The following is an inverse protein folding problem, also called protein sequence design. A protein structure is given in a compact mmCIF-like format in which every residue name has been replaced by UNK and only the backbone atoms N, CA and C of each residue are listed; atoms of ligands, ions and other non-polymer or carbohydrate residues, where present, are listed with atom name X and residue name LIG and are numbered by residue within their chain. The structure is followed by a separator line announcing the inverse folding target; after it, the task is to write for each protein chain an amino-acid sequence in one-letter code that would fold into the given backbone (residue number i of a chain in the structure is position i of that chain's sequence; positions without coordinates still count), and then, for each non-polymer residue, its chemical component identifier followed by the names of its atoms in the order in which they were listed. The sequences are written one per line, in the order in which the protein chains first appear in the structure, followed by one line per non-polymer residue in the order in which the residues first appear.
data_IF_327724362600
#
_entry.id   IF_327724362600
#
_cell.length_a   1.000
_cell.length_b   1.000
_cell.length_c   1.000
_cell.angle_alpha   90.00
_cell.angle_beta   90.00
_cell.angle_gamma   90.00
#
_symmetry.space_group_name_H-M   'P 1'
#
loop_
_entity.id
_entity.type
_entity.pdbx_description
1 polymer ?
#
# COMPACT_ATOMS: atom_id res chain seq x y z
N UNK A 1 -22.22 23.17 -40.15
CA UNK A 1 -21.34 21.72 -39.93
C UNK A 1 -20.75 21.54 -38.99
N UNK A 2 -21.13 20.13 -37.83
CA UNK A 2 -20.57 20.27 -36.89
C UNK A 2 -20.11 18.94 -36.91
N UNK A 3 -18.37 18.61 -37.30
CA UNK A 3 -18.07 17.93 -37.53
C UNK A 3 -18.07 17.03 -35.81
N UNK A 4 -18.07 16.07 -35.83
CA UNK A 4 -18.02 15.34 -34.76
C UNK A 4 -17.00 14.27 -34.70
N UNK A 5 -15.46 14.81 -34.41
CA UNK A 5 -14.38 14.26 -34.37
C UNK A 5 -14.40 13.07 -33.35
N UNK A 6 -15.12 11.99 -33.77
CA UNK A 6 -15.48 10.71 -32.90
C UNK A 6 -13.83 10.04 -32.84
N UNK A 7 -12.93 10.49 -32.11
CA UNK A 7 -11.99 9.91 -32.12
C UNK A 7 -11.80 7.70 -31.99
N UNK A 8 -11.85 7.52 -33.05
CA UNK A 8 -11.86 5.56 -32.77
C UNK A 8 -10.53 4.94 -32.04
N UNK A 9 -10.66 4.91 -31.21
CA UNK A 9 -9.93 4.52 -30.20
C UNK A 9 -9.99 2.92 -30.33
N UNK A 10 -9.50 2.07 -31.36
CA UNK A 10 -9.10 0.90 -31.45
C UNK A 10 -8.14 0.28 -31.14
N UNK A 11 -8.25 -0.54 -29.61
CA UNK A 11 -7.08 -1.28 -29.10
C UNK A 11 -6.19 -2.64 -30.18
N UNK A 12 -5.13 -2.69 -30.44
CA UNK A 12 -5.36 -4.24 -30.87
C UNK A 12 -4.76 -5.01 -29.82
N UNK A 13 -4.61 -6.72 -30.08
CA UNK A 13 -4.68 -7.44 -29.20
C UNK A 13 -3.11 -7.50 -28.41
N UNK A 14 -2.39 -6.84 -29.53
CA UNK A 14 -0.85 -6.76 -29.31
C UNK A 14 -0.83 -5.39 -28.15
N UNK A 15 -1.53 -4.34 -28.08
CA UNK A 15 -1.43 -3.05 -27.78
C UNK A 15 -1.60 -3.67 -26.28
N UNK A 16 -2.61 -4.62 -26.09
CA UNK A 16 -3.07 -4.62 -24.84
C UNK A 16 -2.28 -6.11 -23.90
N UNK A 17 -1.86 -6.62 -24.61
CA UNK A 17 0.12 -7.85 -24.20
C UNK A 17 0.73 -6.75 -23.57
N UNK A 18 1.30 -5.70 -24.65
CA UNK A 18 2.58 -4.72 -24.28
C UNK A 18 2.13 -4.68 -23.01
N UNK A 19 0.96 -3.32 -22.63
CA UNK A 19 0.72 -2.43 -21.90
C UNK A 19 0.47 -3.39 -20.35
N UNK A 20 -0.23 -4.75 -20.67
CA UNK A 20 -0.35 -5.27 -19.70
C UNK A 20 1.06 -6.26 -18.86
N UNK A 21 1.71 -6.84 -20.05
CA UNK A 21 3.43 -7.28 -19.58
C UNK A 21 4.18 -6.11 -19.22
N UNK A 22 4.15 -4.95 -20.12
CA UNK A 22 5.01 -3.75 -19.84
C UNK A 22 5.08 -3.37 -18.13
N UNK A 23 3.55 -3.34 -17.52
CA UNK A 23 3.30 -2.48 -16.54
C UNK A 23 3.56 -3.81 -15.38
N UNK A 24 2.88 -5.00 -15.44
CA UNK A 24 3.83 -6.13 -14.78
C UNK A 24 5.13 -5.83 -14.55
N UNK A 25 6.05 -5.63 -15.25
CA UNK A 25 7.30 -5.35 -14.83
C UNK A 25 7.85 -4.41 -14.51
N UNK A 26 7.77 -3.15 -14.83
CA UNK A 26 7.37 -1.68 -13.90
C UNK A 26 6.81 -2.47 -12.52
N UNK A 27 5.86 -2.57 -12.40
CA UNK A 27 5.39 -2.68 -11.45
C UNK A 27 6.16 -3.53 -10.67
N UNK A 28 7.23 -4.81 -10.77
CA UNK A 28 7.47 -5.73 -10.20
C UNK A 28 9.43 -5.13 -10.23
N UNK A 29 10.10 -4.25 -11.00
CA UNK A 29 11.17 -3.54 -10.82
C UNK A 29 11.06 -2.72 -10.14
N UNK A 30 10.02 -1.68 -10.37
CA UNK A 30 10.19 -0.75 -8.73
C UNK A 30 9.50 -1.18 -7.34
N UNK A 31 9.64 -2.56 -7.53
CA UNK A 31 9.31 -3.08 -6.09
C UNK A 31 8.31 -3.64 -5.26
N UNK A 32 7.01 -3.51 -6.19
CA UNK A 32 6.22 -3.90 -6.13
C UNK A 32 5.72 -5.09 -6.15
N UNK A 33 4.93 -4.92 -4.79
CA UNK A 33 4.20 -6.70 -4.59
C UNK A 33 2.30 -6.65 -4.73
N UNK A 34 2.44 -7.52 -5.18
CA UNK A 34 0.63 -7.90 -5.44
C UNK A 34 -0.26 -7.39 -4.21
N UNK A 35 0.51 -8.00 -2.97
CA UNK A 35 -0.02 -8.17 -2.04
C UNK A 35 -0.55 -6.18 -1.47
N UNK A 36 0.49 -5.34 -1.79
CA UNK A 36 0.31 -4.10 -1.58
C UNK A 36 -0.52 -3.32 -2.63
N UNK A 37 -0.97 -4.09 -3.48
CA UNK A 37 -2.18 -3.06 -3.87
C UNK A 37 -3.65 -3.14 -2.81
N UNK A 38 -3.95 -4.25 -2.67
CA UNK A 38 -4.59 -4.65 -1.30
C UNK A 38 -4.80 -3.87 -0.18
N UNK A 39 -6.43 -3.66 0.45
CA UNK A 39 -6.58 -2.66 1.64
C UNK A 39 -5.57 -3.25 2.65
N UNK A 40 -4.96 -2.94 3.93
CA UNK A 40 -4.42 -3.18 5.00
C UNK A 40 -5.52 -3.35 5.83
N UNK A 41 -5.68 -4.23 6.72
CA UNK A 41 -6.01 -4.42 8.17
C UNK A 41 -5.44 -3.72 9.21
N UNK A 42 -6.31 -2.44 10.09
CA UNK A 42 -5.81 -2.48 11.33
C UNK A 42 -5.66 -3.25 12.55
N UNK A 43 -6.13 -4.77 12.41
CA UNK A 43 -6.07 -5.21 13.83
C UNK A 43 -5.41 -6.32 12.99
N UNK A 44 -4.89 -6.75 11.97
CA UNK A 44 -3.77 -7.95 11.52
C UNK A 44 -3.16 -7.65 10.68
N UNK A 45 -1.93 -8.24 10.64
CA UNK A 45 -0.87 -7.37 9.36
C UNK A 45 -1.26 -6.93 8.52
N UNK A 46 -0.91 -6.01 7.87
CA UNK A 46 -1.44 -5.26 6.76
C UNK A 46 -0.56 -6.00 5.67
N UNK A 47 -1.08 -5.41 4.40
CA UNK A 47 -0.32 -5.64 3.10
C UNK A 47 0.76 -5.35 3.39
N UNK A 48 1.58 -4.61 3.83
CA UNK A 48 3.21 -4.17 3.96
C UNK A 48 4.02 -4.67 5.09
N UNK A 49 3.60 -5.58 5.40
CA UNK A 49 3.88 -6.48 6.87
C UNK A 49 5.00 -7.41 6.20
N UNK A 50 6.16 -7.63 6.48
CA UNK A 50 7.32 -8.11 6.21
C UNK A 50 7.83 -8.84 7.44
N UNK A 51 8.16 -8.14 8.62
CA UNK A 51 8.64 -9.01 9.83
C UNK A 51 8.22 -7.86 11.11
N UNK A 52 8.29 -8.73 12.08
CA UNK A 52 7.60 -8.80 13.17
C UNK A 52 9.05 -9.42 14.42
N UNK A 53 8.45 -8.64 15.48
CA UNK A 53 9.17 -9.15 16.75
C UNK A 53 8.54 -9.66 17.62
N UNK A 54 8.82 -10.58 18.78
CA UNK A 54 8.21 -11.01 19.94
C UNK A 54 7.17 -9.70 20.88
N UNK A 55 6.37 -9.61 20.96
CA UNK A 55 5.27 -8.51 22.28
C UNK A 55 5.55 -9.70 23.86
N UNK A 56 5.86 -8.71 24.69
CA UNK A 56 5.84 -9.36 25.88
C UNK A 56 4.45 -9.33 26.19
N UNK A 57 3.42 -9.62 26.06
CA UNK A 57 2.17 -9.85 26.23
C UNK A 57 1.68 -8.53 25.35
N UNK A 58 0.79 -7.61 26.85
CA UNK A 58 -0.23 -6.74 26.46
C UNK A 58 0.90 -5.45 26.31
N UNK A 59 1.71 -5.29 27.53
CA UNK A 59 3.35 -4.47 27.36
C UNK A 59 3.40 -3.65 26.18
N UNK A 60 3.97 -2.40 26.29
CA UNK A 60 4.45 -1.57 25.34
C UNK A 60 5.72 -1.87 24.83
N UNK A 61 6.38 -1.85 23.84
CA UNK A 61 8.09 -2.22 23.30
C UNK A 61 8.48 -1.20 24.34
N UNK A 62 9.58 -1.70 24.86
CA UNK A 62 10.53 -1.32 25.57
C UNK A 62 11.63 -0.10 24.43
N UNK A 63 12.16 0.83 25.25
CA UNK A 63 13.17 1.75 24.14
C UNK A 63 14.04 0.50 22.75
N UNK A 64 15.19 -0.37 23.52
CA UNK A 64 15.65 -1.55 22.72
C UNK A 64 14.29 -1.84 21.22
N UNK A 65 13.63 -1.97 21.97
CA UNK A 65 12.39 -2.78 21.19
C UNK A 65 12.20 -1.72 20.38
N UNK A 66 11.69 -0.72 20.75
CA UNK A 66 11.28 0.50 19.85
C UNK A 66 12.22 0.77 18.84
N UNK A 67 13.75 0.78 19.06
CA UNK A 67 14.79 1.33 18.31
C UNK A 67 15.12 0.29 16.94
N UNK A 68 15.02 -1.12 17.53
CA UNK A 68 14.93 -2.18 16.90
C UNK A 68 14.06 -2.03 15.37
N UNK A 69 12.53 -1.71 16.31
CA UNK A 69 11.34 -1.44 15.41
C UNK A 69 11.58 -0.70 14.45
N UNK A 70 11.99 0.91 15.09
CA UNK A 70 12.79 1.81 13.80
C UNK A 70 13.54 1.52 12.77
N UNK A 71 14.62 0.60 13.22
CA UNK A 71 15.67 0.36 12.13
C UNK A 71 14.92 -0.97 10.96
N UNK A 72 13.62 -1.85 11.68
CA UNK A 72 12.85 -2.63 10.61
C UNK A 72 11.82 -2.02 9.76
N UNK A 73 11.28 -0.62 10.27
CA UNK A 73 10.19 0.56 9.71
C UNK A 73 10.88 1.13 8.34
N UNK A 74 12.09 1.63 8.79
CA UNK A 74 12.95 2.41 7.77
C UNK A 74 13.47 1.37 6.93
N UNK A 75 13.82 0.33 7.10
CA UNK A 75 14.00 -1.25 5.69
C UNK A 75 13.14 -1.52 5.06
N UNK A 76 11.53 -1.92 5.68
CA UNK A 76 10.42 -2.30 4.96
C UNK A 76 9.64 -1.57 5.02
N UNK A 77 9.62 -0.15 5.97
CA UNK A 77 8.19 0.55 5.92
C UNK A 77 6.99 0.13 7.30
N UNK A 78 6.23 0.64 6.93
CA UNK A 78 5.45 0.81 7.99
C UNK A 78 4.52 -0.63 7.44
N UNK A 79 3.81 -1.15 8.34
CA UNK A 79 3.42 -2.55 8.14
C UNK A 79 2.02 -2.51 7.32
N UNK A 80 1.03 -1.60 8.00
CA UNK A 80 -0.64 -1.33 6.63
C UNK A 80 -0.37 -0.17 6.15
N UNK A 81 0.99 0.70 6.00
CA UNK A 81 0.73 1.86 4.79
C UNK A 81 2.06 2.07 3.70
N UNK A 82 3.48 1.14 4.26
CA UNK A 82 4.74 0.91 3.35
C UNK A 82 4.99 1.97 3.49
N UNK A 83 4.75 3.00 4.10
CA UNK A 83 5.91 4.40 4.38
C UNK A 83 6.91 3.95 5.44
N UNK A 84 8.07 4.69 4.80
CA UNK A 84 9.40 4.37 5.42
C UNK A 84 10.13 6.24 6.40
N UNK A 85 9.24 6.42 5.62
CA UNK A 85 9.40 8.22 5.96
C UNK A 85 8.79 8.63 7.44
N UNK A 86 8.27 7.96 8.32
CA UNK A 86 7.66 7.87 9.95
C UNK A 86 8.89 8.22 10.22
N UNK A 87 9.34 9.31 11.26
CA UNK A 87 10.86 9.73 12.41
C UNK A 87 11.02 8.51 13.29
N UNK A 88 9.95 7.94 13.80
CA UNK A 88 9.78 6.61 14.84
C UNK A 88 8.62 6.06 14.11
N UNK A 89 8.62 4.74 14.83
CA UNK A 89 8.11 3.21 14.06
C UNK A 89 7.46 2.77 15.57
N UNK A 90 6.34 2.52 15.88
CA UNK A 90 6.09 2.01 17.44
C UNK A 90 5.65 0.63 16.98
N UNK A 91 5.79 -0.01 17.91
CA UNK A 91 5.62 -1.37 18.34
C UNK A 91 3.48 -1.47 18.20
N UNK A 92 3.49 -1.79 16.67
CA UNK A 92 2.04 -2.47 16.83
C UNK A 92 1.72 -3.75 17.42
N UNK A 93 0.74 -4.00 18.08
CA UNK A 93 0.26 -5.33 18.16
C UNK A 93 -0.85 -6.19 17.64
N UNK A 94 -0.34 -6.65 17.25
CA UNK A 94 -1.15 -7.48 16.17
C UNK A 94 -1.58 -9.13 17.04
N UNK A 95 -2.69 -9.68 17.51
CA UNK A 95 -3.72 -8.77 17.63
C UNK A 95 -3.73 -7.55 18.90
N UNK A 96 -4.60 -6.37 18.81
CA UNK A 96 -4.78 -5.30 19.29
C UNK A 96 -4.98 -5.91 20.70
N UNK A 97 -4.40 -4.85 21.68
CA UNK A 97 -4.92 -5.39 23.44
C UNK A 97 -6.10 -5.66 23.40
N UNK A 98 -6.92 -4.71 22.87
CA UNK A 98 -8.62 -4.48 22.78
C UNK A 98 -9.26 -5.84 22.52
N UNK A 99 -8.42 -6.67 21.26
CA UNK A 99 -8.96 -8.31 20.87
C UNK A 99 -8.35 -9.42 20.99
N UNK A 100 -7.52 -9.32 21.86
CA UNK A 100 -6.72 -10.53 22.34
C UNK A 100 -7.30 -11.10 23.09
N UNK A 101 -7.58 -12.51 22.77
CA UNK A 101 -7.89 -13.58 23.59
C UNK A 101 -6.81 -13.79 24.74
N UNK A 102 -7.12 -14.35 26.21
CA UNK A 102 -6.41 -15.06 27.04
C UNK A 102 -5.33 -16.39 26.42
N UNK A 103 -4.29 -16.02 26.37
CA UNK A 103 -3.34 -16.88 25.97
C UNK A 103 -2.90 -16.93 24.65
N UNK A 104 -3.46 -15.53 24.03
CA UNK A 104 -2.84 -15.72 22.33
C UNK A 104 -1.73 -14.79 22.77
N UNK A 105 -0.92 -15.35 21.86
CA UNK A 105 0.43 -14.06 21.49
C UNK A 105 0.26 -13.45 20.47
N UNK A 106 0.85 -12.32 21.10
CA UNK A 106 0.84 -10.79 20.30
C UNK A 106 2.13 -10.94 20.00
N UNK A 107 2.41 -9.94 18.47
CA UNK A 107 3.70 -9.83 17.75
C UNK A 107 3.36 -8.50 17.25
N UNK A 108 4.81 -7.68 17.78
CA UNK A 108 5.29 -6.55 17.02
C UNK A 108 5.49 -5.75 15.71
N UNK A 109 4.64 -5.10 15.03
CA UNK A 109 4.85 -5.18 13.54
C UNK A 109 5.26 -3.82 13.87
N UNK A 110 6.27 -3.00 13.11
CA UNK A 110 6.81 -1.68 12.41
C UNK A 110 5.53 -0.53 11.99
N UNK A 111 4.72 0.15 12.76
CA UNK A 111 4.05 0.67 12.19
C UNK A 111 4.32 2.47 12.18
N UNK A 112 3.85 3.30 12.00
CA UNK A 112 3.97 4.66 11.54
C UNK A 112 3.34 5.28 12.44
N UNK A 113 3.36 6.76 13.13
CA UNK A 113 1.98 7.60 13.73
C UNK A 113 1.20 7.49 13.35
N UNK A 114 0.88 7.65 11.97
CA UNK A 114 -0.51 8.28 11.36
C UNK A 114 -1.27 6.79 11.23
N UNK A 115 -0.93 5.96 10.91
CA UNK A 115 -1.28 4.51 11.13
C UNK A 115 -2.13 4.07 12.47
N UNK A 116 -1.00 4.41 13.35
CA UNK A 116 -1.34 3.81 14.81
C UNK A 116 -2.52 4.38 15.15
N UNK A 117 -2.70 5.83 15.16
CA UNK A 117 -3.83 7.05 15.32
C UNK A 117 -4.52 6.08 14.39
N UNK A 118 -4.59 6.27 13.32
CA UNK A 118 -6.11 5.73 12.87
C UNK A 118 -6.82 3.89 13.17
N UNK A 119 -5.75 3.30 13.66
CA UNK A 119 -5.98 1.53 14.15
C UNK A 119 -6.70 2.20 15.65
N UNK A 120 -6.26 3.36 16.54
CA UNK A 120 -6.74 3.86 17.81
C UNK A 120 -8.01 4.31 17.64
N UNK A 121 -8.35 5.10 16.66
CA UNK A 121 -9.78 5.53 16.37
C UNK A 121 -10.41 4.20 15.99
N UNK A 122 -10.13 3.50 15.13
CA UNK A 122 -11.05 2.23 14.54
C UNK A 122 -11.50 1.41 15.60
N UNK A 123 -10.49 1.01 16.87
CA UNK A 123 -10.59 0.59 18.14
C UNK A 123 -11.75 1.43 18.92
N UNK A 124 -11.89 2.60 18.99
CA UNK A 124 -12.42 2.95 19.54
C UNK A 124 -14.04 2.82 19.76
N UNK A 125 -14.94 2.77 20.98
CA UNK A 125 -16.01 2.34 21.55
C UNK A 125 -17.10 2.47 20.23
N UNK A 126 -16.96 4.22 20.44
CA UNK A 126 -17.92 5.18 19.28
C UNK A 126 -17.62 4.94 17.77
N UNK A 127 -16.60 4.33 17.61
CA UNK A 127 -15.93 4.52 16.33
C UNK A 127 -16.96 3.94 15.02
N UNK A 128 -17.31 5.03 14.09
CA UNK A 128 -18.26 4.25 12.85
C UNK A 128 -17.11 4.02 11.86
N UNK A 129 -16.01 3.87 12.00
CA UNK A 129 -14.51 3.53 11.31
C UNK A 129 -14.04 2.49 11.35
N UNK A 130 -14.35 1.64 9.70
CA UNK A 130 -13.75 0.94 9.26
C UNK A 130 -12.39 0.53 10.05
N UNK A 131 -11.60 -0.82 10.35
CA UNK A 131 -10.52 -1.21 10.59
C UNK A 131 -9.53 -1.48 8.95
N UNK A 132 -9.78 -0.50 8.10
CA UNK A 132 -9.62 -0.85 6.90
C UNK A 132 -8.79 0.26 6.44
N UNK A 133 -7.42 0.28 5.86
CA UNK A 133 -6.67 1.24 4.82
C UNK A 133 -6.83 1.06 3.92
N UNK A 134 -6.99 1.49 2.79
CA UNK A 134 -6.70 1.81 1.44
C UNK A 134 -5.73 2.25 0.65
N UNK A 135 -4.61 1.56 -0.10
CA UNK A 135 -3.72 2.32 -0.98
C UNK A 135 -3.47 2.68 -2.18
N UNK A 136 -4.66 3.03 -3.19
CA UNK A 136 -4.80 3.79 -4.33
C UNK A 136 -4.38 4.63 -4.76
N UNK A 137 -4.43 5.82 -3.95
CA UNK A 137 -4.42 6.81 -3.78
C UNK A 137 -2.80 7.35 -3.10
N UNK A 138 -2.30 6.21 -2.83
CA UNK A 138 -1.17 6.51 -3.09
C UNK A 138 -0.03 6.16 -4.04
N UNK A 139 0.81 7.35 -4.51
CA UNK A 139 1.15 7.63 -5.31
C UNK A 139 2.56 6.80 -5.13
N UNK A 140 2.71 6.00 -5.98
CA UNK A 140 4.41 5.53 -5.97
C UNK A 140 5.29 4.77 -7.18
N UNK A 141 6.16 4.78 -7.35
CA UNK A 141 7.29 5.00 -8.75
C UNK A 141 6.59 4.28 -9.72
N UNK A 142 5.98 2.78 -9.62
CA UNK A 142 5.24 2.25 -10.60
C UNK A 142 3.89 2.63 -10.68
N UNK A 143 3.65 3.98 -10.49
CA UNK A 143 2.20 4.34 -10.96
C UNK A 143 2.23 5.08 -11.88
N UNK A 144 4.05 5.85 -12.31
CA UNK A 144 4.43 6.70 -13.49
C UNK A 144 4.20 5.75 -14.70
N UNK A 145 4.12 4.46 -14.82
CA UNK A 145 3.92 3.49 -16.07
C UNK A 145 2.55 3.73 -16.56
N UNK A 146 1.02 3.92 -15.50
CA UNK A 146 0.00 4.13 -15.83
C UNK A 146 -0.26 5.47 -16.78
N UNK A 147 0.19 6.55 -16.73
CA UNK A 147 -0.39 7.54 -18.26
C UNK A 147 0.29 7.65 -19.34
N UNK A 148 1.83 6.66 -19.23
CA UNK A 148 2.43 6.35 -20.45
C UNK A 148 1.63 5.40 -21.56
N UNK A 149 0.85 4.48 -21.79
CA UNK A 149 0.43 3.61 -22.62
C UNK A 149 -0.63 4.79 -22.96
N UNK A 150 -1.50 5.40 -22.22
CA UNK A 150 -2.26 6.31 -22.53
C UNK A 150 -1.91 7.37 -23.83
N UNK A 151 -0.61 7.94 -23.27
CA UNK A 151 0.10 9.14 -23.64
C UNK A 151 0.52 8.51 -25.56
N UNK A 152 0.79 7.28 -25.35
CA UNK A 152 1.25 7.00 -26.56
C UNK A 152 0.61 5.78 -27.60
N UNK A 153 -0.58 6.19 -27.06
CA UNK A 153 -2.29 5.75 -27.83
C UNK A 153 -2.16 7.32 -28.61
N UNK A 154 -2.66 8.13 -27.64
CA UNK A 154 -2.63 9.31 -27.87
C UNK A 154 -1.91 10.29 -29.22
N UNK A 155 -0.39 9.68 -29.22
CA UNK A 155 0.36 10.11 -30.36
C UNK A 155 -0.51 9.25 -31.78
N UNK A 156 -0.36 7.81 -30.98
CA UNK A 156 -0.40 6.96 -32.88
C UNK A 156 -1.59 7.42 -33.39
N UNK A 157 -3.10 8.06 -32.31
CA UNK A 157 -3.86 8.02 -33.12
C UNK A 157 -4.16 9.45 -33.94
N UNK A 158 -3.10 10.53 -33.79
CA UNK A 158 -2.95 11.73 -33.99
C UNK A 158 -2.23 11.38 -35.43
N UNK A 159 -1.25 10.43 -35.72
CA UNK A 159 -0.68 10.15 -36.48
C UNK A 159 -1.58 9.27 -37.81
N UNK A 160 -2.51 8.66 -37.06
CA UNK A 160 -3.52 7.50 -38.26
C UNK A 160 -4.28 8.70 -38.96
N UNK A 161 -4.60 9.77 -37.99
CA UNK A 161 -5.73 10.71 -38.33
C UNK A 161 -5.10 11.82 -39.71
N UNK A 162 -4.28 12.30 -39.27
CA UNK A 162 -3.42 12.63 -40.67
C UNK A 162 -3.12 11.89 -41.77
N UNK A 163 -3.03 10.63 -41.60
CA UNK A 163 -3.55 9.91 -43.62
C UNK A 163 -4.62 9.93 -43.68
#
# INVERSE_FOLDING_TARGET
MQFDYVAKYSYSHYDLLLYSLGSLMVFKAFGGRFRSVLPSSLVHPGAFARVSLPAPGQLYASDAIREKLTKLGRKYGCHTCGTKRSPLFIGDHIPPNKLVKPGQKQRFFPQCTNCSKDQGISLSVNSKKLPIKTHGTTLRLYHLWLPLPAYLMWLRSDTDSQC
#
